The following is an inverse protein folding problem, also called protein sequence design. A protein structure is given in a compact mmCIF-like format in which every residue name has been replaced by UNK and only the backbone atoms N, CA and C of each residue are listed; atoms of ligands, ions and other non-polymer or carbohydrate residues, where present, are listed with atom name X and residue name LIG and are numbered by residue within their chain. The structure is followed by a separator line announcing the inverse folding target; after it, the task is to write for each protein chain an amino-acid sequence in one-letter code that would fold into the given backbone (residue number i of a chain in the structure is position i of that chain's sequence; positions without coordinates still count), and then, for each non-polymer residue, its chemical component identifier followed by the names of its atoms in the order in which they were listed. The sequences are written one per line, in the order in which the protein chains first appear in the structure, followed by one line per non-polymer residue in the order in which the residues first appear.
data_IF_182795069824
#
_entry.id   IF_182795069824
#
_cell.length_a   1.000
_cell.length_b   1.000
_cell.length_c   1.000
_cell.angle_alpha   90.00
_cell.angle_beta   90.00
_cell.angle_gamma   90.00
#
_symmetry.space_group_name_H-M   'P 1'
#
loop_
_entity.id
_entity.type
_entity.pdbx_description
1 polymer ?
#
# COMPACT_ATOMS: atom_id res chain seq x y z
N UNK A 1 8.74 7.21 -1.74
CA UNK A 1 9.08 6.42 -2.40
C UNK A 1 9.54 7.21 -3.90
N UNK A 2 10.54 6.77 -4.68
CA UNK A 2 10.86 7.68 -5.96
C UNK A 2 9.71 7.66 -6.98
N UNK A 3 9.80 8.16 -7.59
CA UNK A 3 8.98 7.94 -9.04
C UNK A 3 9.38 6.45 -9.54
N UNK A 4 10.32 6.26 -9.55
CA UNK A 4 10.48 4.74 -10.17
C UNK A 4 10.02 3.46 -9.55
N UNK A 5 9.91 4.02 -8.14
CA UNK A 5 8.70 2.94 -6.93
C UNK A 5 7.41 3.19 -7.11
N UNK A 6 7.04 4.54 -7.59
CA UNK A 6 5.79 4.52 -7.65
C UNK A 6 4.91 4.11 -9.08
N UNK A 7 6.13 4.27 -10.23
CA UNK A 7 5.68 3.55 -11.44
C UNK A 7 5.91 1.65 -10.75
N UNK A 8 6.52 1.26 -10.30
CA UNK A 8 6.34 -0.34 -9.94
C UNK A 8 5.43 -0.68 -9.33
N UNK A 9 5.15 0.12 -8.55
CA UNK A 9 3.63 -0.12 -7.73
C UNK A 9 2.17 -0.04 -8.27
N UNK A 10 2.40 0.87 -9.33
CA UNK A 10 1.15 0.84 -10.53
C UNK A 10 0.89 0.14 -10.83
N UNK A 11 -0.16 -0.28 -11.08
CA UNK A 11 -0.79 -1.06 -12.60
C UNK A 11 -0.49 -0.68 -13.56
N UNK A 12 -0.06 -1.96 -14.66
CA UNK A 12 -0.03 -1.36 -15.73
C UNK A 12 -1.53 -1.59 -16.87
N UNK A 13 -1.98 -0.71 -17.26
CA UNK A 13 -3.40 -1.08 -17.66
C UNK A 13 -3.03 -1.88 -18.91
N UNK A 14 -3.45 -2.38 -19.91
CA UNK A 14 -3.65 -3.13 -21.17
C UNK A 14 -3.91 -1.84 -22.43
N UNK A 15 -2.68 -2.35 -23.29
CA UNK A 15 -2.91 -0.92 -24.21
C UNK A 15 -4.05 -1.05 -24.90
N UNK A 16 -4.41 0.26 -25.67
CA UNK A 16 -5.76 0.58 -26.37
C UNK A 16 -5.65 -0.35 -27.34
N UNK A 17 -6.79 -0.80 -27.84
CA UNK A 17 -6.36 -1.22 -29.09
C UNK A 17 -7.88 -0.52 -30.07
N UNK A 18 -7.52 -0.58 -31.22
CA UNK A 18 -8.82 0.10 -32.52
C UNK A 18 -10.11 -0.88 -32.39
N UNK A 19 -11.14 -0.25 -32.33
CA UNK A 19 -12.18 -1.04 -33.08
C UNK A 19 -13.11 -1.04 -33.92
N UNK A 20 -13.65 -2.11 -34.79
CA UNK A 20 -14.32 -1.92 -36.30
C UNK A 20 -15.14 -0.17 -35.89
N UNK A 21 -15.14 0.26 -37.09
CA UNK A 21 -15.64 1.51 -37.07
C UNK A 21 -17.28 1.85 -36.48
N UNK A 22 -18.37 0.67 -36.78
CA UNK A 22 -19.84 0.14 -36.53
C UNK A 22 -19.41 0.72 -34.42
N UNK A 23 -18.54 -0.21 -34.10
CA UNK A 23 -18.32 -0.52 -32.40
C UNK A 23 -17.86 0.78 -32.02
N UNK A 24 -16.41 1.84 -32.89
CA UNK A 24 -16.18 2.75 -32.53
C UNK A 24 -17.18 4.14 -32.61
N UNK A 25 -18.27 4.07 -33.23
CA UNK A 25 -19.41 4.87 -33.28
C UNK A 25 -20.04 4.64 -32.10
N UNK A 26 -20.37 3.27 -31.46
CA UNK A 26 -21.54 3.56 -30.41
C UNK A 26 -20.57 4.26 -29.02
N UNK A 27 -19.01 3.95 -28.69
CA UNK A 27 -18.07 4.67 -27.96
C UNK A 27 -18.19 6.41 -28.16
N UNK A 28 -18.13 6.66 -29.05
CA UNK A 28 -17.87 7.90 -29.28
C UNK A 28 -19.29 8.77 -29.21
N UNK A 29 -20.88 8.32 -29.48
CA UNK A 29 -21.90 8.53 -29.18
C UNK A 29 -22.17 8.50 -27.72
N UNK A 30 -21.24 7.67 -27.48
CA UNK A 30 -21.76 6.98 -25.43
C UNK A 30 -21.52 8.51 -24.59
N UNK A 31 -20.08 8.63 -25.43
CA UNK A 31 -18.79 9.90 -24.87
C UNK A 31 -19.94 11.49 -25.46
N UNK A 32 -20.54 11.41 -26.73
CA UNK A 32 -20.91 12.41 -27.03
C UNK A 32 -22.32 13.09 -26.44
N UNK A 33 -23.33 12.01 -25.80
CA UNK A 33 -24.17 12.02 -24.62
C UNK A 33 -24.13 11.74 -23.72
N UNK A 34 -22.93 11.35 -22.73
CA UNK A 34 -22.92 11.40 -21.32
C UNK A 34 -23.20 11.76 -20.24
N UNK A 35 -24.04 13.12 -20.60
CA UNK A 35 -25.05 13.56 -19.31
C UNK A 35 -25.92 14.09 -20.23
N UNK A 36 -27.21 12.90 -21.29
CA UNK A 36 -27.91 13.41 -21.36
C UNK A 36 -28.49 12.27 -21.73
N UNK A 37 -29.56 11.69 -20.26
CA UNK A 37 -30.45 10.43 -20.78
C UNK A 37 -31.01 10.34 -21.68
N UNK A 38 -31.56 10.74 -22.14
CA UNK A 38 -32.37 10.84 -23.73
C UNK A 38 -31.41 10.37 -24.89
N UNK A 39 -30.22 10.76 -24.96
CA UNK A 39 -29.34 10.32 -26.06
C UNK A 39 -29.10 9.14 -25.76
N UNK A 40 -28.22 9.19 -24.71
CA UNK A 40 -27.94 8.31 -24.27
C UNK A 40 -28.87 6.56 -24.31
N UNK A 41 -30.27 6.98 -23.87
CA UNK A 41 -31.02 5.80 -24.32
C UNK A 41 -31.57 5.38 -25.28
N UNK A 42 -31.71 6.18 -26.58
CA UNK A 42 -31.45 6.27 -27.82
C UNK A 42 -30.01 5.09 -28.41
N UNK A 43 -29.29 4.79 -27.44
CA UNK A 43 -27.86 3.53 -27.40
C UNK A 43 -27.93 2.55 -27.01
N UNK A 44 -29.30 2.00 -25.96
CA UNK A 44 -29.48 1.10 -25.15
C UNK A 44 -30.65 -0.05 -26.23
N UNK A 45 -30.72 -1.11 -25.67
CA UNK A 45 -31.71 -1.95 -26.11
C UNK A 45 -32.83 -1.78 -25.39
N UNK A 46 -34.25 -2.29 -25.48
CA UNK A 46 -35.34 -2.13 -24.60
C UNK A 46 -35.29 -2.84 -23.21
N UNK A 47 -34.37 -3.82 -23.12
CA UNK A 47 -34.06 -4.60 -22.03
C UNK A 47 -33.08 -4.42 -21.28
N UNK A 48 -32.23 -3.35 -21.45
CA UNK A 48 -30.64 -3.13 -21.31
C UNK A 48 -30.71 -3.39 -19.93
N UNK A 49 -29.82 -3.60 -19.40
CA UNK A 49 -29.46 -4.01 -17.97
C UNK A 49 -28.07 -3.52 -17.27
N UNK A 50 -28.26 -2.18 -16.24
CA UNK A 50 -26.71 -2.24 -15.61
C UNK A 50 -26.75 -2.16 -14.33
N UNK A 51 -25.49 -2.84 -13.67
CA UNK A 51 -25.47 -3.45 -11.84
C UNK A 51 -25.20 -1.50 -11.95
N UNK A 52 -25.63 -0.99 -10.75
CA UNK A 52 -25.20 -0.05 -9.69
C UNK A 52 -24.38 -0.53 -9.32
N UNK A 53 -22.74 0.04 -8.79
CA UNK A 53 -21.81 -0.31 -8.07
C UNK A 53 -22.19 0.26 -6.76
N UNK A 54 -23.03 1.26 -6.94
CA UNK A 54 -22.97 1.99 -5.05
C UNK A 54 -24.15 1.18 -4.33
N UNK A 55 -25.15 0.56 -4.82
CA UNK A 55 -26.41 -0.01 -4.33
C UNK A 55 -26.83 -1.41 -4.60
N UNK A 56 -25.82 -2.57 -4.62
CA UNK A 56 -25.36 -3.38 -5.67
C UNK A 56 -27.16 -3.98 -6.45
N UNK A 57 -27.53 -3.28 -6.77
CA UNK A 57 -28.80 -3.85 -7.60
C UNK A 57 -28.06 -3.19 -9.48
N UNK A 58 -29.45 -4.50 -9.73
CA UNK A 58 -29.92 -4.71 -11.13
C UNK A 58 -30.91 -3.76 -11.61
N UNK A 59 -30.48 -2.39 -12.51
CA UNK A 59 -31.74 -1.78 -13.04
C UNK A 59 -31.76 -2.02 -14.22
N UNK A 60 -32.95 -1.94 -14.67
CA UNK A 60 -33.50 -3.12 -16.06
C UNK A 60 -34.10 -2.16 -16.66
N UNK A 61 -34.16 -1.76 -18.35
CA UNK A 61 -34.81 -1.39 -18.92
C UNK A 61 -34.03 0.09 -19.52
N UNK A 62 -34.20 0.59 -20.86
CA UNK A 62 -33.14 1.66 -21.20
C UNK A 62 -33.10 3.15 -20.77
N UNK A 63 -34.52 3.15 -20.20
CA UNK A 63 -35.08 4.54 -19.54
C UNK A 63 -34.23 4.67 -17.96
N UNK A 64 -34.28 3.57 -17.19
CA UNK A 64 -33.54 3.82 -16.02
C UNK A 64 -31.63 3.43 -16.40
N UNK A 65 -31.44 2.58 -16.75
CA UNK A 65 -29.95 2.33 -17.25
C UNK A 65 -29.19 4.11 -17.73
N UNK A 66 -30.04 4.54 -18.69
CA UNK A 66 -29.88 5.65 -19.37
C UNK A 66 -29.76 7.04 -18.08
N UNK A 67 -30.88 7.14 -17.14
CA UNK A 67 -30.76 8.27 -15.93
C UNK A 67 -29.81 7.76 -15.04
N UNK A 68 -29.23 6.38 -14.87
CA UNK A 68 -28.13 6.25 -13.57
C UNK A 68 -26.86 6.56 -14.60
N UNK A 69 -26.68 5.71 -15.74
CA UNK A 69 -25.40 6.38 -16.48
C UNK A 69 -24.94 7.60 -17.11
N UNK A 70 -26.27 8.49 -17.38
CA UNK A 70 -26.20 10.04 -17.37
C UNK A 70 -25.82 10.64 -15.94
N UNK A 71 -25.76 9.98 -14.89
CA UNK A 71 -25.89 10.96 -13.62
C UNK A 71 -24.24 10.66 -13.14
N UNK A 72 -23.75 9.61 -13.65
CA UNK A 72 -22.74 8.54 -12.49
C UNK A 72 -21.35 9.25 -13.03
N UNK A 73 -21.36 10.80 -13.55
CA UNK A 73 -20.07 11.04 -13.56
C UNK A 73 -20.40 12.82 -13.85
N UNK A 74 -19.65 14.29 -13.49
CA UNK A 74 -20.03 15.54 -13.16
C UNK A 74 -18.87 15.84 -13.88
N UNK A 75 -18.07 15.10 -15.09
CA UNK A 75 -17.08 15.83 -15.89
C UNK A 75 -16.86 14.43 -17.39
N UNK A 76 -16.85 15.25 -18.09
CA UNK A 76 -17.08 14.19 -19.44
C UNK A 76 -15.64 13.31 -19.51
N UNK A 77 -16.22 12.14 -20.39
CA UNK A 77 -15.44 11.02 -20.17
C UNK A 77 -15.46 10.19 -21.12
N UNK A 78 -14.55 9.07 -21.61
CA UNK A 78 -14.30 8.33 -22.82
C UNK A 78 -14.01 6.62 -22.42
N UNK A 79 -14.60 5.85 -23.08
CA UNK A 79 -14.16 4.82 -23.05
C UNK A 79 -13.05 4.13 -23.79
N UNK A 80 -11.90 3.69 -23.34
CA UNK A 80 -10.67 3.17 -24.07
C UNK A 80 -10.77 2.00 -24.07
N UNK A 81 -11.24 1.29 -24.89
CA UNK A 81 -11.13 -0.13 -25.66
C UNK A 81 -9.98 -1.03 -25.71
N UNK A 82 -9.84 -2.21 -24.93
CA UNK A 82 -8.78 -3.04 -24.65
C UNK A 82 -8.83 -4.49 -25.23
N UNK A 83 -9.87 -4.46 -25.32
CA UNK A 83 -10.49 -5.89 -25.87
C UNK A 83 -11.91 -5.47 -26.82
N UNK A 84 -12.25 -6.34 -27.93
CA UNK A 84 -13.87 -6.51 -28.05
C UNK A 84 -13.71 -7.89 -29.00
N UNK A 85 -14.81 -8.64 -28.75
CA UNK A 85 -15.32 -9.85 -29.48
C UNK A 85 -16.93 -9.48 -29.83
N UNK A 86 -17.28 -9.96 -31.47
CA UNK A 86 -18.19 -9.74 -32.21
C UNK A 86 -18.66 -11.58 -32.94
N UNK A 87 -19.82 -11.97 -32.38
CA UNK A 87 -20.14 -13.34 -32.72
C UNK A 87 -21.60 -12.96 -33.14
N UNK A 88 -21.74 -13.13 -34.93
CA UNK A 88 -23.33 -13.10 -35.22
C UNK A 88 -23.83 -11.00 -34.91
N UNK A 89 -24.86 -11.37 -34.25
CA UNK A 89 -25.75 -10.41 -33.92
C UNK A 89 -25.27 -10.05 -32.41
N UNK A 90 -24.30 -10.20 -31.47
CA UNK A 90 -24.04 -9.93 -30.38
C UNK A 90 -22.78 -10.15 -30.36
N UNK A 91 -21.98 -9.46 -29.21
CA UNK A 91 -20.50 -9.11 -28.89
C UNK A 91 -20.54 -8.71 -27.48
N UNK A 92 -18.63 -8.32 -27.05
CA UNK A 92 -18.62 -7.05 -26.00
C UNK A 92 -17.38 -6.31 -26.49
N UNK A 93 -17.27 -5.01 -25.36
CA UNK A 93 -16.26 -4.44 -25.30
C UNK A 93 -15.65 -4.22 -23.97
N UNK A 94 -14.63 -5.21 -23.69
CA UNK A 94 -14.10 -4.54 -22.75
C UNK A 94 -12.98 -2.85 -22.55
N UNK A 95 -12.95 -2.35 -21.75
CA UNK A 95 -12.24 -1.09 -21.37
C UNK A 95 -11.90 -0.51 -20.08
N UNK A 96 -11.72 1.22 -20.19
CA UNK A 96 -11.66 1.44 -19.42
C UNK A 96 -12.18 3.07 -19.33
N UNK A 97 -12.98 3.54 -18.23
CA UNK A 97 -13.21 4.99 -18.27
C UNK A 97 -12.05 5.53 -18.23
N UNK A 98 -12.05 6.59 -18.85
CA UNK A 98 -10.67 7.61 -19.62
C UNK A 98 -11.19 8.85 -19.01
N UNK A 99 -10.52 9.74 -18.56
CA UNK A 99 -10.47 11.36 -19.13
C UNK A 99 -9.17 11.67 -19.94
N UNK A 100 -8.81 12.51 -21.02
CA UNK A 100 -7.93 12.97 -21.53
C UNK A 100 -7.23 13.89 -20.10
N UNK A 101 -5.78 14.09 -19.80
CA UNK A 101 -5.32 14.91 -18.95
C UNK A 101 -4.05 15.87 -19.80
N UNK A 102 -3.43 16.78 -19.42
CA UNK A 102 -2.57 17.79 -19.90
C UNK A 102 -1.22 17.23 -20.49
N UNK A 103 -0.97 15.73 -19.44
CA UNK A 103 0.06 14.62 -19.80
C UNK A 103 -0.61 12.99 -20.48
N UNK A 104 -1.59 13.26 -21.18
CA UNK A 104 -2.36 11.86 -21.59
C UNK A 104 -3.50 11.59 -21.26
N UNK A 105 -3.84 10.65 -20.99
CA UNK A 105 -4.84 9.82 -20.76
C UNK A 105 -4.64 9.17 -19.23
N UNK A 106 -6.43 9.53 -18.42
CA UNK A 106 -6.29 8.80 -17.36
C UNK A 106 -7.37 7.60 -17.04
N UNK A 107 -6.77 6.57 -16.82
CA UNK A 107 -8.23 5.82 -16.26
C UNK A 107 -8.14 5.91 -15.26
N UNK A 108 -9.90 5.64 -14.86
CA UNK A 108 -10.36 5.96 -13.48
C UNK A 108 -11.25 5.02 -13.29
N UNK A 109 -11.78 4.17 -14.12
CA UNK A 109 -13.00 2.84 -13.87
C UNK A 109 -12.73 1.76 -14.95
N UNK A 110 -12.76 0.29 -14.82
CA UNK A 110 -13.50 -0.77 -15.99
C UNK A 110 -14.21 -0.55 -16.01
N UNK A 111 -14.98 -0.62 -17.35
CA UNK A 111 -15.90 -1.21 -17.76
C UNK A 111 -16.19 -2.40 -18.91
N UNK A 112 -17.06 -3.30 -18.70
CA UNK A 112 -17.70 -4.28 -19.49
C UNK A 112 -18.97 -3.55 -20.24
N UNK A 113 -19.46 -3.73 -21.54
CA UNK A 113 -19.91 -3.48 -22.24
C UNK A 113 -20.32 -4.51 -23.22
N UNK A 114 -21.80 -4.77 -23.30
CA UNK A 114 -22.46 -6.08 -23.74
C UNK A 114 -23.24 -5.30 -24.98
N UNK A 115 -23.05 -5.60 -26.38
CA UNK A 115 -23.56 -5.13 -27.37
C UNK A 115 -24.64 -6.31 -28.03
N UNK A 116 -25.34 -5.56 -27.94
CA UNK A 116 -26.44 -6.28 -29.64
C UNK A 116 -27.25 -5.72 -30.82
N UNK A 117 -26.96 -6.64 -31.99
CA UNK A 117 -27.62 -5.43 -33.11
C UNK A 117 -29.33 -5.60 -32.81
N UNK A 118 -30.18 -4.14 -32.90
CA UNK A 118 -31.31 -4.22 -32.99
C UNK A 118 -31.75 -4.51 -34.39
N UNK A 119 -33.18 -4.98 -34.50
CA UNK A 119 -34.23 -5.31 -36.06
C UNK A 119 -33.63 -4.82 -37.06
N UNK A 120 -33.03 -3.47 -36.77
CA UNK A 120 -32.29 -2.55 -37.79
C UNK A 120 -30.88 -2.97 -38.50
N UNK A 121 -30.19 -4.09 -37.43
CA UNK A 121 -28.63 -4.10 -37.46
C UNK A 121 -28.17 -3.23 -37.15
N UNK A 122 -28.58 -2.59 -36.28
CA UNK A 122 -27.38 -1.38 -35.53
C UNK A 122 -27.54 -1.91 -34.60
N UNK A 123 -25.68 -1.78 -33.74
CA UNK A 123 -25.30 -2.04 -32.22
C UNK A 123 -26.26 -1.11 -31.39
N UNK A 124 -26.25 -1.71 -30.33
CA UNK A 124 -26.65 -1.33 -29.00
C UNK A 124 -26.28 -2.05 -27.99
N UNK A 125 -26.26 -1.02 -27.05
CA UNK A 125 -25.39 -1.26 -25.77
C UNK A 125 -26.89 -2.37 -25.11
N UNK A 126 -26.45 -3.63 -24.76
CA UNK A 126 -27.62 -4.52 -23.65
C UNK A 126 -27.40 -4.74 -22.68
N UNK A 127 -26.39 -4.73 -22.00
CA UNK A 127 -25.50 -4.47 -20.74
C UNK A 127 -24.41 -3.69 -20.75
N UNK A 128 -24.19 -2.95 -19.40
CA UNK A 128 -23.17 -2.19 -19.02
C UNK A 128 -22.80 -2.63 -17.31
N UNK A 129 -21.46 -2.71 -16.91
CA UNK A 129 -21.06 -3.02 -15.99
C UNK A 129 -19.83 -2.34 -15.59
N UNK A 130 -19.55 -0.91 -15.11
CA UNK A 130 -18.80 0.12 -14.48
C UNK A 130 -18.52 -0.72 -13.07
N UNK A 131 -17.00 -0.33 -13.10
CA UNK A 131 -16.10 -1.06 -11.93
C UNK A 131 -15.27 0.04 -11.62
N UNK A 132 -15.39 0.54 -10.28
CA UNK A 132 -14.54 1.67 -10.07
C UNK A 132 -13.84 1.07 -8.27
N UNK A 133 -12.65 1.51 -7.94
CA UNK A 133 -11.78 2.52 -8.73
C UNK A 133 -11.15 1.41 -10.08
N UNK A 134 -10.62 2.47 -10.70
CA UNK A 134 -9.49 2.04 -12.05
C UNK A 134 -8.37 1.56 -11.53
N UNK A 135 -7.37 1.35 -12.83
CA UNK A 135 -6.28 1.02 -12.44
C UNK A 135 -5.85 1.67 -11.72
N UNK A 136 -4.73 1.20 -10.65
CA UNK A 136 -4.14 2.19 -9.22
C UNK A 136 -2.87 2.86 -10.07
N UNK A 137 -2.81 3.94 -10.31
CA UNK A 137 -1.46 4.89 -10.52
C UNK A 137 -1.01 5.70 -9.70
N UNK A 138 0.11 5.40 -9.21
CA UNK A 138 0.92 5.78 -7.76
C UNK A 138 1.60 7.05 -8.72
N UNK A 139 2.14 8.08 -7.56
CA UNK A 139 2.83 9.03 -7.90
C UNK A 139 3.89 8.63 -7.17
N UNK A 140 5.35 9.61 -7.28
CA UNK A 140 6.00 9.75 -6.13
C UNK A 140 5.59 10.38 -5.34
N UNK A 141 6.12 10.53 -3.25
CA UNK A 141 5.95 11.29 -2.76
C UNK A 141 7.42 11.68 -2.17
N UNK A 142 7.19 13.14 -2.41
CA UNK A 142 8.16 13.94 -2.13
C UNK A 142 8.55 14.00 -0.19
N UNK A 143 9.84 14.51 -0.70
CA UNK A 143 10.07 15.07 1.53
C UNK A 143 8.92 16.14 1.88
N UNK A 144 8.65 17.55 0.93
CA UNK A 144 7.82 18.43 1.20
C UNK A 144 6.19 18.00 1.50
N UNK A 145 6.00 17.02 0.71
CA UNK A 145 4.45 16.97 0.96
C UNK A 145 4.54 15.85 2.47
N UNK A 146 5.44 15.25 2.79
CA UNK A 146 5.51 14.60 3.92
C UNK A 146 5.43 15.25 5.00
N UNK A 147 6.06 16.77 4.76
CA UNK A 147 6.32 17.71 5.65
C UNK A 147 4.94 18.47 5.57
N UNK A 148 4.45 18.63 5.11
CA UNK A 148 3.09 18.95 4.96
C UNK A 148 2.17 17.88 5.94
N UNK A 149 2.24 17.19 5.72
CA UNK A 149 1.55 15.92 6.15
C UNK A 149 2.21 16.05 7.67
N UNK A 150 2.96 15.99 8.36
CA UNK A 150 3.50 15.99 9.40
C UNK A 150 3.05 17.47 10.07
N UNK A 151 3.23 18.61 9.74
CA UNK A 151 2.68 19.67 10.15
C UNK A 151 1.39 20.12 10.30
N UNK A 152 0.73 19.25 9.51
CA UNK A 152 -1.14 19.01 9.78
C UNK A 152 -1.10 18.07 11.00
N UNK A 153 -0.17 17.03 11.44
CA UNK A 153 -0.50 16.20 12.57
C UNK A 153 0.35 16.42 13.51
N UNK A 154 0.67 17.75 13.67
CA UNK A 154 1.89 17.74 14.68
C UNK A 154 2.74 17.12 15.04
N UNK A 155 3.68 16.74 14.05
CA UNK A 155 4.94 15.28 13.68
C UNK A 155 5.91 16.52 13.89
N UNK A 156 6.95 16.64 14.57
CA UNK A 156 7.74 17.39 14.46
C UNK A 156 9.36 16.70 13.99
N UNK A 157 8.85 15.13 13.91
CA UNK A 157 10.07 14.56 13.70
C UNK A 157 9.66 13.03 13.04
N UNK A 158 10.16 12.34 11.82
CA UNK A 158 10.02 11.47 11.16
C UNK A 158 11.00 10.90 10.84
N UNK A 159 10.68 9.36 10.35
CA UNK A 159 12.12 8.04 9.79
C UNK A 159 11.36 7.89 8.58
N UNK A 160 11.74 8.56 7.25
CA UNK A 160 11.67 8.17 5.96
C UNK A 160 11.93 6.80 5.83
N UNK A 161 11.07 5.84 5.27
CA UNK A 161 11.42 4.45 5.05
C UNK A 161 11.78 4.19 3.69
N UNK A 162 12.77 3.81 3.40
CA UNK A 162 13.03 4.10 1.81
C UNK A 162 12.30 2.18 1.42
N UNK A 163 11.72 2.03 0.07
CA UNK A 163 10.92 1.04 -0.25
C UNK A 163 11.75 0.13 -1.51
N UNK A 164 13.15 0.47 -0.81
CA UNK A 164 14.25 -0.17 -2.36
C UNK A 164 13.92 -1.92 -2.12
N UNK A 165 13.04 -2.39 -1.22
CA UNK A 165 12.75 -3.93 -0.94
C UNK A 165 12.61 -4.65 -2.32
N UNK A 166 11.53 -3.11 -2.72
CA UNK A 166 10.55 -3.90 -3.60
C UNK A 166 11.17 -4.37 -5.31
N UNK A 167 12.23 -3.91 -5.12
CA UNK A 167 12.80 -3.95 -6.39
C UNK A 167 13.89 -5.44 -6.52
N UNK A 168 14.04 -5.54 -5.07
CA UNK A 168 14.41 -6.89 -4.75
C UNK A 168 13.75 -8.28 -4.70
N UNK A 169 12.48 -8.07 -5.10
CA UNK A 169 11.13 -9.13 -4.53
C UNK A 169 11.60 -10.45 -6.53
N UNK A 170 11.43 -11.54 -5.57
CA UNK A 170 11.08 -12.51 -6.78
C UNK A 170 9.71 -12.32 -7.35
N UNK A 171 9.36 -13.16 -8.02
CA UNK A 171 9.96 -13.69 -9.33
C UNK A 171 10.72 -12.79 -10.97
N UNK A 172 10.20 -11.30 -10.68
CA UNK A 172 10.65 -10.49 -11.41
C UNK A 172 12.40 -9.57 -11.05
N UNK A 173 13.29 -10.58 -11.14
CA UNK A 173 14.47 -10.34 -11.41
C UNK A 173 14.41 -9.18 -12.77
N UNK A 174 14.69 -7.60 -11.90
CA UNK A 174 14.70 -6.98 -13.31
C UNK A 174 16.55 -7.13 -13.41
N UNK A 175 16.30 -6.58 -15.02
CA UNK A 175 17.66 -6.07 -15.31
C UNK A 175 17.85 -4.95 -14.16
N UNK A 176 19.27 -4.97 -13.69
CA UNK A 176 19.75 -3.69 -13.27
C UNK A 176 19.45 -3.57 -12.20
N UNK A 177 18.60 -4.73 -10.79
CA UNK A 177 17.92 -4.93 -9.86
C UNK A 177 19.00 -3.80 -8.91
N UNK A 178 19.92 -3.86 -8.95
CA UNK A 178 20.65 -3.64 -7.87
C UNK A 178 20.65 -2.27 -8.03
N UNK A 179 21.29 -1.87 -9.52
CA UNK A 179 21.47 0.05 -9.81
C UNK A 179 19.80 0.76 -9.09
N UNK A 180 19.02 -0.11 -9.48
CA UNK A 180 17.47 0.05 -9.12
C UNK A 180 17.30 0.97 -7.56
N UNK A 181 17.82 -0.66 -6.27
CA UNK A 181 17.85 -0.50 -5.30
C UNK A 181 18.49 0.72 -4.61
N UNK A 182 19.68 1.33 -5.28
CA UNK A 182 20.78 2.12 -5.26
C UNK A 182 19.73 3.30 -5.43
N UNK A 183 18.82 3.56 -6.47
CA UNK A 183 18.40 4.67 -6.91
C UNK A 183 17.28 4.87 -6.17
N UNK A 184 16.81 4.03 -5.76
CA UNK A 184 15.69 4.59 -5.17
C UNK A 184 16.29 4.72 -3.49
N UNK A 185 17.04 4.31 -2.76
CA UNK A 185 17.81 5.02 -1.90
C UNK A 185 18.85 6.29 -2.19
N UNK A 186 19.04 6.38 -2.73
CA UNK A 186 19.89 7.70 -3.39
C UNK A 186 18.52 9.03 -3.57
N UNK A 187 17.72 8.22 -4.25
CA UNK A 187 16.27 9.51 -4.27
C UNK A 187 15.66 9.62 -2.61
N UNK A 188 15.60 8.80 -1.68
CA UNK A 188 15.48 8.95 -0.33
C UNK A 188 16.19 10.17 0.33
N UNK A 189 17.26 9.41 0.67
CA UNK A 189 18.83 10.57 0.79
C UNK A 189 18.41 11.80 0.49
N UNK A 190 18.29 12.24 -1.11
CA UNK A 190 17.88 13.61 -1.91
C UNK A 190 16.97 13.92 -1.16
N UNK A 191 15.97 13.45 -0.64
CA UNK A 191 14.58 13.98 -0.47
C UNK A 191 14.85 14.32 0.99
N UNK A 192 15.38 13.45 2.28
CA UNK A 192 15.20 13.32 3.16
C UNK A 192 16.54 14.88 3.75
N UNK A 193 17.68 15.08 3.04
CA UNK A 193 18.63 16.18 2.60
C UNK A 193 18.12 17.35 2.40
N UNK A 194 16.65 17.50 1.79
CA UNK A 194 15.89 19.08 1.68
C UNK A 194 15.73 19.27 3.33
N UNK A 195 15.57 18.59 4.58
CA UNK A 195 14.70 18.65 5.49
C UNK A 195 15.41 18.09 6.80
N UNK A 196 16.66 18.38 6.87
CA UNK A 196 17.48 17.72 7.76
C UNK A 196 17.32 17.42 9.55
N UNK A 197 16.70 18.72 9.92
CA UNK A 197 16.34 18.83 11.19
C UNK A 197 14.89 18.12 11.61
N UNK A 198 14.09 17.85 10.46
CA UNK A 198 12.81 16.78 10.44
C UNK A 198 12.32 15.79 9.96
N UNK A 199 13.19 15.14 9.02
CA UNK A 199 13.64 14.00 8.65
C UNK A 199 14.99 13.28 8.60
N UNK A 200 14.96 12.06 9.01
CA UNK A 200 16.19 11.07 8.48
C UNK A 200 15.58 10.04 7.83
N UNK A 201 16.48 9.00 7.09
CA UNK A 201 16.13 8.22 6.05
C UNK A 201 16.42 6.64 7.11
N UNK A 202 15.64 5.50 6.82
CA UNK A 202 16.12 4.47 6.85
C UNK A 202 16.37 4.14 5.28
N UNK A 203 17.74 2.92 4.93
CA UNK A 203 17.56 2.89 3.76
C UNK A 203 17.26 0.92 4.12
N UNK A 204 17.03 0.47 2.87
CA UNK A 204 16.25 -0.69 2.31
C UNK A 204 16.99 -1.16 1.46
N UNK A 205 16.64 -2.56 1.19
CA UNK A 205 17.22 -3.89 0.28
C UNK A 205 16.53 -5.10 0.98
N UNK A 206 16.65 -5.87 -0.44
CA UNK A 206 16.15 -7.80 0.65
C UNK A 206 17.55 -8.09 1.34
N UNK A 207 17.24 -8.69 2.33
CA UNK A 207 18.08 -8.77 3.24
C UNK A 207 19.41 -10.71 2.38
N UNK A 208 18.00 -11.29 1.33
CA UNK A 208 18.62 -12.33 0.79
C UNK A 208 19.64 -12.18 -0.52
N UNK A 209 19.84 -10.70 -1.17
CA UNK A 209 20.85 -10.64 -1.93
C UNK A 209 22.13 -10.59 -1.69
N UNK A 210 22.87 -10.99 -2.41
CA UNK A 210 24.05 -10.73 -1.88
C UNK A 210 24.65 -9.68 -2.49
N UNK A 211 24.27 -8.73 -2.66
CA UNK A 211 24.54 -7.13 -2.08
C UNK A 211 24.35 -6.42 -1.18
N UNK A 212 23.53 -6.81 -0.52
CA UNK A 212 22.80 -6.52 0.70
C UNK A 212 23.33 -5.69 1.92
N UNK A 213 24.91 -6.59 2.13
CA UNK A 213 25.97 -6.22 2.68
C UNK A 213 26.53 -5.07 2.05
N UNK A 214 26.70 -4.94 0.71
CA UNK A 214 27.63 -3.80 0.58
C UNK A 214 26.66 -3.02 0.54
N UNK A 215 25.23 -2.56 0.45
CA UNK A 215 24.06 -1.34 0.26
C UNK A 215 24.40 -1.33 1.43
N UNK A 216 23.72 -1.84 2.59
CA UNK A 216 24.09 -1.64 4.04
C UNK A 216 25.32 -0.28 4.54
N UNK A 217 26.87 -0.69 3.64
CA UNK A 217 28.07 0.05 3.91
C UNK A 217 27.72 1.07 2.91
N UNK A 218 27.68 0.74 2.12
CA UNK A 218 27.33 2.28 0.69
C UNK A 218 26.10 3.47 2.01
N UNK A 219 24.98 2.77 2.13
CA UNK A 219 24.16 3.99 3.48
C UNK A 219 24.57 4.48 4.55
N UNK A 220 25.36 3.05 4.85
CA UNK A 220 26.22 4.36 6.47
C UNK A 220 26.91 5.16 6.22
N UNK A 221 27.56 5.00 4.21
CA UNK A 221 28.27 6.29 4.54
C UNK A 221 27.78 7.90 3.82
N UNK A 222 26.13 7.92 4.30
CA UNK A 222 25.45 8.66 3.38
C UNK A 222 24.94 9.44 4.81
N UNK A 223 24.99 10.34 5.96
CA UNK A 223 24.45 10.99 6.99
C UNK A 223 22.72 11.61 6.67
N UNK A 224 22.01 11.23 5.30
CA UNK A 224 20.69 11.28 5.40
C UNK A 224 20.27 9.63 6.23
N UNK A 225 21.18 8.39 6.22
CA UNK A 225 20.69 7.51 6.53
C UNK A 225 20.76 6.83 8.07
N UNK A 226 20.19 6.41 9.40
CA UNK A 226 20.91 6.22 10.60
C UNK A 226 19.80 4.54 10.58
N UNK A 227 19.40 4.21 10.05
CA UNK A 227 18.66 3.08 10.08
C UNK A 227 18.76 2.17 8.94
N UNK A 228 18.13 0.88 8.95
CA UNK A 228 17.28 0.25 7.93
C UNK A 228 15.91 -0.27 7.81
N UNK A 229 15.35 -0.28 7.04
CA UNK A 229 14.22 -0.41 6.81
C UNK A 229 13.99 -2.06 5.96
N UNK A 230 13.49 -2.66 6.88
CA UNK A 230 13.61 -4.49 6.15
C UNK A 230 12.02 -4.92 6.12
N UNK A 231 11.69 -5.63 5.20
CA UNK A 231 10.42 -6.24 4.62
C UNK A 231 10.48 -7.51 4.35
N UNK A 232 9.72 -8.41 5.29
CA UNK A 232 10.08 -9.48 4.64
C UNK A 232 9.50 -10.70 3.87
N UNK A 233 8.29 -10.33 3.93
CA UNK A 233 6.98 -9.85 3.11
C UNK A 233 7.34 -10.12 1.72
N UNK A 234 7.69 -8.72 1.25
CA UNK A 234 8.12 -8.94 0.04
C UNK A 234 9.68 -8.95 -0.22
N UNK A 235 10.63 -9.39 0.21
CA UNK A 235 11.88 -9.79 0.33
C UNK A 235 12.00 -11.57 0.01
N UNK A 236 10.60 -12.07 0.43
CA UNK A 236 10.09 -13.61 0.30
C UNK A 236 11.19 -14.14 1.44
N UNK A 237 11.08 -13.48 2.62
CA UNK A 237 12.32 -13.92 3.67
C UNK A 237 11.45 -15.07 4.49
N UNK A 238 12.18 -16.25 4.47
CA UNK A 238 11.48 -17.32 5.40
C UNK A 238 12.33 -17.84 6.32
N UNK A 239 11.76 -17.58 7.75
CA UNK A 239 12.67 -17.41 8.97
C UNK A 239 12.47 -19.22 9.55
N UNK A 240 11.92 -19.78 8.93
CA UNK A 240 12.01 -21.70 8.78
C UNK A 240 12.87 -21.97 8.12
N UNK A 241 13.87 -21.18 6.98
CA UNK A 241 14.61 -21.67 5.81
C UNK A 241 16.25 -21.11 6.89
N UNK A 242 16.54 -22.37 7.18
CA UNK A 242 18.20 -21.87 7.54
C UNK A 242 18.65 -20.93 6.77
N UNK A 243 19.10 -21.41 5.49
CA UNK A 243 20.04 -19.89 4.47
C UNK A 243 19.31 -18.81 4.61
N UNK A 244 18.15 -18.53 4.69
CA UNK A 244 17.41 -17.32 5.01
C UNK A 244 17.47 -16.99 6.43
N UNK A 245 17.40 -17.44 7.32
CA UNK A 245 18.04 -16.81 8.65
C UNK A 245 18.99 -16.57 9.38
N UNK A 246 20.12 -17.57 8.03
CA UNK A 246 21.44 -17.42 8.27
C UNK A 246 21.82 -16.05 7.43
N UNK A 247 21.03 -16.06 6.18
CA UNK A 247 21.90 -14.12 5.69
C UNK A 247 20.99 -13.10 6.61
N UNK A 248 19.59 -13.38 7.18
CA UNK A 248 18.77 -12.23 7.54
C UNK A 248 20.24 -12.03 8.83
N UNK A 249 20.61 -12.95 9.51
CA UNK A 249 21.25 -12.68 10.68
C UNK A 249 22.63 -11.70 10.48
N UNK A 250 23.47 -12.34 9.20
CA UNK A 250 24.36 -11.40 8.70
C UNK A 250 24.19 -10.22 8.11
N UNK A 251 23.16 -9.70 7.76
CA UNK A 251 22.45 -7.91 8.09
C UNK A 251 22.39 -7.45 9.54
N UNK A 252 21.57 -8.59 10.20
CA UNK A 252 21.61 -7.69 11.66
C UNK A 252 22.96 -7.35 12.14
N UNK A 253 23.45 -8.39 12.40
CA UNK A 253 24.60 -8.59 13.14
C UNK A 253 25.68 -7.02 12.83
N UNK A 254 25.99 -6.87 11.45
CA UNK A 254 26.50 -5.91 10.20
C UNK A 254 26.05 -4.42 10.84
N UNK A 255 24.44 -4.49 11.13
CA UNK A 255 23.95 -3.35 11.49
C UNK A 255 24.38 -2.96 12.76
N UNK A 256 24.22 -3.87 13.60
CA UNK A 256 24.79 -4.00 15.39
C UNK A 256 26.24 -3.62 15.31
N UNK A 257 26.94 -3.93 14.61
CA UNK A 257 28.34 -3.13 14.53
C UNK A 257 28.81 -1.91 14.02
N UNK A 258 27.72 -1.14 13.14
CA UNK A 258 27.60 -0.03 13.18
C UNK A 258 26.84 1.40 13.65
N UNK A 259 26.08 0.48 14.78
CA UNK A 259 24.89 0.99 15.45
C UNK A 259 24.13 1.38 14.77
N UNK A 260 23.19 0.91 13.54
CA UNK A 260 22.49 0.74 12.52
C UNK A 260 21.00 0.88 13.31
N UNK A 261 19.94 0.75 13.93
CA UNK A 261 18.73 0.96 14.18
C UNK A 261 17.80 -0.15 12.99
N UNK A 262 17.20 -1.05 13.33
CA UNK A 262 16.36 -1.61 12.37
C UNK A 262 15.10 -1.35 12.86
N UNK A 263 14.21 -0.99 11.44
CA UNK A 263 12.74 -1.29 11.25
C UNK A 263 12.27 -2.56 10.54
N UNK A 264 11.57 -3.49 11.19
CA UNK A 264 11.08 -4.47 10.35
C UNK A 264 9.69 -4.88 10.00
N UNK A 265 9.51 -5.07 8.98
CA UNK A 265 8.25 -5.90 8.54
C UNK A 265 8.18 -7.37 8.87
N UNK A 266 8.12 -8.16 9.21
CA UNK A 266 8.26 -9.69 9.60
C UNK A 266 6.65 -10.34 9.19
N UNK A 267 5.79 -10.36 8.93
CA UNK A 267 4.47 -10.97 8.23
C UNK A 267 5.22 -11.15 6.66
N UNK A 268 4.67 -12.71 6.63
CA UNK A 268 5.18 -13.30 5.28
C UNK A 268 3.81 -14.01 4.78
N UNK A 269 2.65 -13.65 5.44
CA UNK A 269 1.65 -14.36 4.64
C UNK A 269 0.58 -14.83 5.76
N UNK A 270 -0.95 -15.68 5.23
CA UNK A 270 -1.33 -15.86 6.33
C UNK A 270 -0.90 -17.20 7.27
N UNK A 271 0.32 -17.65 7.32
CA UNK A 271 0.79 -18.39 7.87
C UNK A 271 1.76 -18.08 9.09
N UNK A 272 1.97 -17.29 8.87
CA UNK A 272 2.70 -16.33 9.95
C UNK A 272 2.38 -16.43 11.37
N UNK A 273 3.29 -16.72 12.48
CA UNK A 273 2.69 -16.63 13.87
C UNK A 273 3.82 -16.90 14.94
N UNK A 274 3.22 -17.87 15.82
CA UNK A 274 4.00 -17.89 16.98
C UNK A 274 5.64 -18.83 16.34
N UNK A 275 5.43 -19.86 15.63
CA UNK A 275 6.57 -20.16 15.49
C UNK A 275 7.43 -19.38 14.70
N UNK A 276 7.11 -18.32 13.63
CA UNK A 276 8.20 -17.12 13.47
C UNK A 276 8.63 -16.76 14.07
N UNK A 277 7.89 -15.74 14.50
CA UNK A 277 7.72 -14.76 15.91
C UNK A 277 9.60 -15.64 16.93
N UNK A 278 9.11 -16.92 17.15
CA UNK A 278 9.59 -17.57 18.10
C UNK A 278 11.16 -17.53 17.39
N UNK A 279 11.62 -17.95 16.53
CA UNK A 279 12.53 -17.93 15.72
C UNK A 279 13.49 -16.85 15.47
N UNK A 280 12.45 -16.18 15.24
CA UNK A 280 12.90 -14.49 15.21
C UNK A 280 14.18 -13.75 16.20
N UNK A 281 12.75 -14.25 17.15
CA UNK A 281 13.67 -13.61 18.68
C UNK A 281 14.50 -14.20 19.22
N UNK A 282 14.76 -15.64 18.85
CA UNK A 282 15.64 -16.54 19.52
C UNK A 282 16.82 -16.20 18.20
N UNK A 283 16.70 -16.42 16.90
CA UNK A 283 17.86 -16.85 16.39
C UNK A 283 18.58 -15.30 15.28
N UNK A 284 17.74 -14.48 15.63
CA UNK A 284 17.62 -13.25 14.51
C UNK A 284 18.22 -11.99 15.30
N UNK A 285 16.95 -11.42 16.19
CA UNK A 285 16.87 -10.47 17.25
C UNK A 285 18.14 -10.80 17.93
N UNK A 286 18.38 -12.01 18.45
CA UNK A 286 20.11 -12.13 19.39
C UNK A 286 21.12 -11.72 18.88
N UNK A 287 21.18 -11.41 17.49
CA UNK A 287 22.35 -11.14 16.45
C UNK A 287 22.79 -9.76 16.67
N UNK A 288 22.01 -8.69 17.20
CA UNK A 288 21.43 -7.18 17.65
C UNK A 288 21.16 -7.11 18.28
N UNK A 289 22.30 -7.15 19.28
CA UNK A 289 21.72 -7.10 20.86
C UNK A 289 21.99 -5.51 21.28
N UNK A 290 22.62 -5.01 20.86
CA UNK A 290 23.10 -3.36 21.00
C UNK A 290 22.68 -2.03 19.95
N UNK A 291 21.72 -2.08 19.44
CA UNK A 291 20.85 -1.86 18.73
C UNK A 291 19.18 -1.58 19.04
N UNK A 292 18.39 -0.63 18.69
CA UNK A 292 16.77 -0.73 18.41
C UNK A 292 16.69 -1.30 17.25
N UNK A 293 15.73 -2.59 17.63
CA UNK A 293 14.80 -3.11 16.72
C UNK A 293 13.34 -2.61 17.06
N UNK A 294 12.62 -2.41 15.70
CA UNK A 294 11.02 -1.56 15.94
C UNK A 294 10.56 -2.96 14.92
N UNK A 295 9.77 -3.28 15.57
CA UNK A 295 9.11 -4.53 14.54
C UNK A 295 7.70 -3.78 14.52
N UNK A 296 7.30 -3.70 12.66
CA UNK A 296 6.30 -2.78 12.31
C UNK A 296 4.57 -3.69 12.70
N UNK A 297 3.64 -2.28 12.61
CA UNK A 297 2.53 -3.36 12.34
C UNK A 297 2.15 -4.16 13.89
N UNK A 298 2.85 -3.63 15.28
CA UNK A 298 2.63 -4.44 16.06
C UNK A 298 2.92 -5.44 16.23
N UNK A 299 4.03 -6.60 15.28
CA UNK A 299 4.27 -7.56 15.02
C UNK A 299 2.96 -8.29 13.97
N UNK A 300 2.51 -7.64 13.23
CA UNK A 300 1.46 -8.45 12.43
C UNK A 300 1.23 -7.65 11.33
N UNK A 301 0.23 -8.02 10.05
CA UNK A 301 0.75 -7.45 8.70
C UNK A 301 0.33 -6.23 8.38
N UNK A 302 -0.70 -5.45 9.11
CA UNK A 302 -1.30 -4.64 8.44
C UNK A 302 -2.22 -4.14 7.44
N UNK A 303 -3.08 -3.71 7.19
CA UNK A 303 -4.19 -3.21 8.26
C UNK A 303 -4.67 -4.32 8.90
N UNK A 304 -4.20 -4.34 10.53
CA UNK A 304 -5.39 -5.23 11.26
C UNK A 304 -4.13 -6.04 12.46
N UNK A 305 -4.67 -6.60 13.03
CA UNK A 305 -4.32 -7.27 13.98
C UNK A 305 -4.41 -8.66 14.68
N UNK A 306 -3.17 -9.74 14.92
CA UNK A 306 -2.72 -10.89 14.63
C UNK A 306 -2.13 -11.35 16.34
N UNK A 307 -2.47 -11.77 16.97
CA UNK A 307 -2.04 -11.86 18.33
C UNK A 307 -0.75 -12.78 18.62
N UNK A 308 -0.96 -13.74 17.65
CA UNK A 308 -0.24 -15.17 17.97
C UNK A 308 1.42 -14.99 17.63
N UNK A 309 1.55 -14.21 17.13
CA UNK A 309 2.64 -13.53 16.80
C UNK A 309 3.93 -12.43 18.15
N UNK A 310 2.86 -11.76 18.49
CA UNK A 310 2.98 -10.89 19.50
C UNK A 310 3.31 -11.00 20.74
N UNK A 311 2.31 -12.54 20.65
CA UNK A 311 2.48 -13.09 21.70
C UNK A 311 4.07 -13.53 22.49
N UNK A 312 4.60 -13.99 21.73
CA UNK A 312 6.13 -13.90 21.79
C UNK A 312 6.44 -13.41 22.20
N UNK A 313 6.73 -12.07 21.83
CA UNK A 313 7.65 -11.14 22.36
C UNK A 313 6.89 -10.40 23.40
N UNK A 314 5.75 -10.50 23.54
CA UNK A 314 5.19 -9.53 25.16
C UNK A 314 5.16 -10.50 26.20
N UNK A 315 5.20 -12.08 25.75
CA UNK A 315 5.54 -13.00 26.90
C UNK A 315 7.31 -12.73 27.14
N UNK A 316 8.21 -12.50 26.17
CA UNK A 316 9.62 -12.38 26.63
C UNK A 316 9.94 -11.08 27.11
N UNK A 317 9.45 -10.27 26.65
CA UNK A 317 9.20 -8.84 27.65
C UNK A 317 8.64 -8.87 29.20
N UNK A 318 7.69 -9.55 29.47
CA UNK A 318 7.34 -9.65 30.19
C UNK A 318 8.30 -10.47 31.37
N UNK A 319 8.67 -11.48 30.84
CA UNK A 319 9.82 -12.45 31.50
C UNK A 319 11.22 -11.84 31.98
N UNK A 320 11.63 -10.30 31.71
CA UNK A 320 12.65 -9.71 31.44
C UNK A 320 13.24 -10.35 30.41
N UNK A 321 13.43 -11.45 29.18
CA UNK A 321 14.51 -11.32 28.56
C UNK A 321 15.10 -10.16 27.83
N UNK A 322 16.56 -10.00 28.32
CA UNK A 322 17.80 -9.58 27.71
C UNK A 322 17.85 -9.39 26.32
N UNK A 323 17.38 -9.98 25.49
CA UNK A 323 17.31 -9.71 23.68
C UNK A 323 15.98 -9.00 23.55
N UNK A 324 14.91 -8.40 24.11
CA UNK A 324 13.98 -7.43 24.34
C UNK A 324 14.29 -6.10 24.40
N UNK A 325 15.55 -6.44 25.42
CA UNK A 325 15.67 -4.84 25.82
C UNK A 325 15.50 -3.57 24.74
N UNK A 326 15.94 -4.14 23.71
CA UNK A 326 15.80 -2.80 22.38
C UNK A 326 14.79 -2.72 21.82
N UNK A 327 13.51 -3.75 21.75
CA UNK A 327 12.63 -4.12 21.24
C UNK A 327 11.89 -2.85 21.16
N UNK A 328 11.16 -2.54 20.40
CA UNK A 328 10.29 -1.91 19.90
C UNK A 328 8.92 -1.59 19.04
N UNK A 329 8.02 -1.59 19.52
CA UNK A 329 6.82 -2.08 18.14
C UNK A 329 6.04 -0.51 17.71
N UNK A 330 5.69 -0.24 16.53
CA UNK A 330 4.67 0.73 16.07
C UNK A 330 3.27 0.04 16.06
N UNK A 331 2.04 1.44 16.06
CA UNK A 331 1.00 0.88 15.67
C UNK A 331 0.34 0.96 14.63
N UNK A 332 1.35 0.99 13.33
CA UNK A 332 0.38 1.89 12.13
C UNK A 332 -0.44 0.57 11.34
N UNK A 333 -1.21 0.88 11.31
CA UNK A 333 -3.00 0.46 10.94
C UNK A 333 -3.01 -0.50 11.24
N UNK A 334 -2.95 -0.79 12.20
CA UNK A 334 -3.43 -2.14 13.75
C UNK A 334 -4.70 -1.63 13.89
N UNK A 335 -5.22 -0.56 14.09
CA UNK A 335 -6.40 -0.25 14.88
C UNK A 335 -7.77 -0.08 13.89
N UNK A 336 -7.45 0.06 12.74
CA UNK A 336 -8.42 0.29 11.63
C UNK A 336 -9.39 -1.08 11.51
N UNK A 337 -10.64 -0.40 11.29
CA UNK A 337 -11.60 -1.63 11.11
C UNK A 337 -11.67 -2.81 11.99
N UNK A 338 -11.05 -2.87 12.76
CA UNK A 338 -11.09 -4.16 13.82
C UNK A 338 -12.03 -4.19 14.83
N UNK A 339 -12.89 -5.35 15.33
CA UNK A 339 -13.90 -5.70 16.12
C UNK A 339 -13.53 -5.38 17.36
N UNK A 340 -14.68 -4.78 18.49
CA UNK A 340 -14.23 -4.57 20.00
C UNK A 340 -13.46 -5.71 21.06
N UNK A 341 -13.71 -6.52 20.71
CA UNK A 341 -12.68 -7.38 21.04
C UNK A 341 -11.37 -8.22 20.87
N UNK A 342 -10.78 -7.93 19.32
CA UNK A 342 -9.29 -7.20 18.89
C UNK A 342 -9.16 -6.35 19.63
N UNK A 343 -9.91 -5.15 19.55
CA UNK A 343 -9.13 -4.24 19.99
C UNK A 343 -8.67 -4.04 21.63
N UNK A 344 -9.88 -4.89 22.51
CA UNK A 344 -9.01 -4.98 23.57
C UNK A 344 -8.26 -5.92 23.96
N UNK A 345 -8.06 -6.97 23.01
CA UNK A 345 -6.72 -7.25 23.15
C UNK A 345 -5.49 -6.76 22.82
N UNK A 346 -5.57 -5.92 21.69
CA UNK A 346 -4.54 -4.77 21.15
C UNK A 346 -4.01 -3.69 22.46
N UNK A 347 -4.87 -3.83 23.54
CA UNK A 347 -4.81 -2.66 24.04
C UNK A 347 -4.30 -3.44 25.80
N UNK A 348 -4.92 -4.70 25.73
CA UNK A 348 -3.54 -5.69 26.62
C UNK A 348 -2.05 -5.65 26.93
N UNK A 349 -1.96 -6.05 25.20
CA UNK A 349 -0.73 -5.87 24.62
C UNK A 349 -0.05 -4.79 24.73
N UNK A 350 -0.26 -3.78 24.44
CA UNK A 350 0.16 -2.57 25.02
C UNK A 350 0.67 -2.19 26.02
N UNK A 351 -0.07 -2.51 27.07
CA UNK A 351 0.39 -2.95 28.73
C UNK A 351 0.98 -3.98 29.02
N UNK A 352 0.94 -4.77 28.30
CA UNK A 352 1.86 -6.14 29.05
C UNK A 352 3.68 -6.11 27.79
N UNK A 353 3.74 -5.45 26.80
CA UNK A 353 4.73 -4.75 26.24
C UNK A 353 5.27 -3.29 27.02
N UNK A 354 4.49 -2.65 27.41
CA UNK A 354 4.99 -1.53 28.09
C UNK A 354 4.95 -0.38 27.39
N UNK A 355 4.31 0.89 27.81
CA UNK A 355 3.72 2.54 26.91
C UNK A 355 5.37 2.59 26.41
N UNK A 356 6.21 2.33 27.38
CA UNK A 356 7.40 2.94 26.61
C UNK A 356 7.78 2.70 25.43
N UNK A 357 7.65 1.01 25.10
CA UNK A 357 7.91 0.33 23.54
C UNK A 357 7.64 0.74 22.70
N UNK A 358 6.18 1.71 22.90
CA UNK A 358 5.50 1.75 21.62
C UNK A 358 5.65 3.17 21.18
N UNK A 359 5.86 2.72 19.72
CA UNK A 359 5.95 4.59 18.84
C UNK A 359 4.47 4.54 17.83
N UNK A 360 4.56 6.01 17.74
CA UNK A 360 3.70 5.85 16.26
C UNK A 360 4.50 5.86 14.88
N UNK A 361 3.84 5.08 14.03
CA UNK A 361 3.67 4.83 12.90
C UNK A 361 2.32 5.09 11.76
N UNK A 362 2.17 5.86 10.70
CA UNK A 362 1.77 5.74 9.99
C UNK A 362 1.16 4.68 8.94
N UNK A 363 2.50 4.31 8.37
CA UNK A 363 2.44 3.56 7.54
C UNK A 363 2.01 3.86 6.46
N UNK A 364 2.23 5.65 6.22
CA UNK A 364 1.55 6.32 4.98
C UNK A 364 1.35 5.64 3.85
N UNK A 365 -0.05 5.18 3.46
CA UNK A 365 0.15 5.14 2.00
C UNK A 365 -0.25 5.93 1.33
N UNK A 366 0.03 5.99 -0.17
CA UNK A 366 -0.22 7.00 -1.83
C UNK A 366 -1.77 6.99 -1.68
N UNK A 367 -2.38 8.16 -1.84
CA UNK A 367 -3.80 8.37 -2.62
C UNK A 367 -4.07 7.51 -3.17
N UNK A 368 -5.57 6.63 -2.97
CA UNK A 368 -6.26 5.71 -3.56
C UNK A 368 -7.03 5.15 -2.82
N UNK A 369 -8.02 4.17 -3.46
CA UNK A 369 -9.20 3.74 -2.91
C UNK A 369 -9.40 2.98 -1.62
N UNK A 370 -7.49 2.08 -1.66
CA UNK A 370 -7.04 1.67 -0.24
C UNK A 370 -5.74 2.53 0.66
N UNK A 371 -6.32 3.31 0.28
CA UNK A 371 -4.88 3.90 1.06
C UNK A 371 -4.88 4.12 2.55
N UNK A 372 -3.99 3.91 3.57
CA UNK A 372 -4.20 4.47 4.81
C UNK A 372 -4.62 5.52 4.84
N UNK A 373 -5.00 5.90 6.22
CA UNK A 373 -5.52 6.97 6.47
C UNK A 373 -4.06 8.25 6.83
N UNK A 374 -4.11 9.19 6.62
CA UNK A 374 -3.07 10.01 6.68
C UNK A 374 -2.87 10.55 8.30
N UNK A 375 -1.59 10.60 8.92
CA UNK A 375 -0.81 10.55 10.24
C UNK A 375 -2.22 10.89 11.25
N UNK A 376 -2.28 12.09 11.35
CA UNK A 376 -3.63 12.62 11.60
C UNK A 376 -4.61 11.86 12.27
N UNK A 377 -5.19 11.57 10.89
CA UNK A 377 -6.54 10.54 10.91
C UNK A 377 -6.05 8.94 11.28
N UNK A 378 -5.18 8.29 11.35
CA UNK A 378 -4.41 7.41 12.32
C UNK A 378 -4.06 7.65 13.62
N UNK A 379 -3.64 8.51 14.13
CA UNK A 379 -4.11 8.71 15.41
C UNK A 379 -4.99 8.91 16.20
N UNK A 380 -6.03 9.67 15.63
CA UNK A 380 -7.44 9.95 15.52
C UNK A 380 -8.43 8.53 15.77
N UNK A 381 -8.11 7.40 14.62
CA UNK A 381 -8.71 5.89 14.64
C UNK A 381 -7.70 5.40 15.86
N UNK A 382 -7.00 5.46 16.22
CA UNK A 382 -6.21 4.59 17.22
C UNK A 382 -7.04 5.27 18.93
N UNK A 383 -6.45 6.48 18.72
CA UNK A 383 -7.06 7.04 20.10
C UNK A 383 -8.89 7.05 20.62
N UNK A 384 -9.25 6.89 19.57
CA UNK A 384 -11.46 6.76 19.50
C UNK A 384 -11.58 5.40 19.28
N UNK A 385 -10.69 4.46 19.36
CA UNK A 385 -10.98 2.84 18.81
C UNK A 385 -10.45 2.03 20.15
N UNK A 386 -9.31 1.81 20.34
CA UNK A 386 -8.64 1.77 21.46
C UNK A 386 -8.74 2.00 22.42
N UNK A 387 -8.93 0.91 23.78
CA UNK A 387 -9.85 0.94 25.19
C UNK A 387 -8.18 1.46 25.70
N UNK A 388 -7.63 2.21 25.65
CA UNK A 388 -6.82 2.90 26.51
C UNK A 388 -7.10 4.45 27.01
N UNK A 389 -6.92 4.56 28.39
CA UNK A 389 -7.02 5.77 29.19
C UNK A 389 -6.05 7.30 28.54
N UNK A 390 -6.75 8.41 28.51
CA UNK A 390 -5.78 9.43 27.87
C UNK A 390 -4.79 9.56 28.41
N UNK A 391 -4.15 9.69 29.69
CA UNK A 391 -3.29 9.02 30.12
C UNK A 391 -1.77 8.31 29.31
N UNK A 392 -2.55 7.40 28.63
CA UNK A 392 -2.23 6.14 28.13
C UNK A 392 -1.13 6.73 26.93
N UNK A 393 -2.90 7.37 26.34
CA UNK A 393 -2.50 7.54 24.58
C UNK A 393 -1.07 9.16 24.85
N UNK A 394 -1.46 10.09 25.61
CA UNK A 394 -0.68 11.13 26.15
C UNK A 394 0.97 10.40 26.16
N UNK A 395 1.13 9.07 26.96
CA UNK A 395 1.91 8.84 27.15
C UNK A 395 3.12 8.42 26.03
N UNK A 396 2.27 7.46 25.09
CA UNK A 396 2.38 6.94 23.65
C UNK A 396 2.63 8.05 22.45
N UNK A 397 2.33 9.14 22.84
CA UNK A 397 2.55 10.42 21.77
C UNK A 397 3.15 11.14 22.22
N UNK A 398 4.32 10.85 23.35
CA UNK A 398 5.36 11.13 23.71
C UNK A 398 6.52 10.47 23.39
N UNK A 399 6.72 9.55 23.30
CA UNK A 399 7.57 8.31 22.93
C UNK A 399 8.38 9.10 21.90
N UNK A 400 9.54 9.23 21.98
CA UNK A 400 10.89 9.69 20.86
C UNK A 400 11.19 7.98 20.82
N UNK A 401 11.39 7.58 18.98
CA UNK A 401 12.36 6.36 18.81
C UNK A 401 14.08 7.00 19.29
N UNK A 402 14.67 6.07 19.80
CA UNK A 402 15.95 5.88 20.47
C UNK A 402 16.85 6.68 19.47
N UNK A 403 16.41 6.09 17.73
CA UNK A 403 17.33 6.92 16.82
C UNK A 403 16.68 7.94 16.41
N UNK A 404 15.69 8.77 16.95
CA UNK A 404 15.23 10.26 17.05
C UNK A 404 16.09 11.39 18.09
N UNK A 405 16.53 10.82 19.02
CA UNK A 405 17.16 11.46 20.10
C UNK A 405 18.29 12.59 19.96
#
# INVERSE_FOLDING_TARGET
MSPAAALHESATPLPPIALPVELANVLRNRAEAWNDSARLGALYTQDAIVLDGDGPEWLRGRAAVAGYMSALFGRVHRVTPVAFSVTGSAGYIAGYFSRDTETGVRNFGHVLIALRKDTTGRWRIAAETPTFPGPNAMAAVTAKQLIEEHDNAGIRRGVVHSVAFWFGQSPTLTADEYAKVRAENDWVGQQVALFPDRLVAFCSFNPLKDYALEELARCDQDPAFTGLKLHFGNSDVDVRNPDHVASVKRVFRAANERRFPIAVHLWVGASYGREDATIFLNEILAAAPDIPVQIAHFAGGGPGYTDDALGVYAEAIAAGDLRTRNLYFDIATVADRQPPEVLRAFAARIRQVGLDRVLFGSDLSLPGPNANPPANQSWLIFRTTVPLTDAEFAKIARNVAPYLK
#
